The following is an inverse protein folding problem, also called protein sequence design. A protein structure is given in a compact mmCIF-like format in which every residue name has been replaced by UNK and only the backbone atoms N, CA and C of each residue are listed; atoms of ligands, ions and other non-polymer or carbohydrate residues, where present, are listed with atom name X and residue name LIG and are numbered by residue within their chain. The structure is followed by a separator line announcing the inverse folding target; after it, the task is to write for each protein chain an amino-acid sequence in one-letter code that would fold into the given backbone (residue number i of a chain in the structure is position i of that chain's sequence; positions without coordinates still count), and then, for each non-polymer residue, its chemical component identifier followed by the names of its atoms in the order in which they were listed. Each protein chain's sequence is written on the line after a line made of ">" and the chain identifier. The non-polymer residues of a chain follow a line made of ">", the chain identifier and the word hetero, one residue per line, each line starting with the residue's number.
data_IF_690376245402
#
_entry.id   IF_690376245402
#
_cell.length_a   1.000
_cell.length_b   1.000
_cell.length_c   1.000
_cell.angle_alpha   90.00
_cell.angle_beta   90.00
_cell.angle_gamma   90.00
#
_symmetry.space_group_name_H-M   'P 1'
#
loop_
_entity.id
_entity.type
_entity.pdbx_description
1 polymer ?
#
# COMPACT_ATOMS: atom_id res chain seq x y z
N UNK A 1 3.75 -29.48 3.31
CA UNK A 1 2.78 -28.21 2.80
C UNK A 1 1.61 -28.84 2.21
N UNK A 2 1.39 -30.13 1.99
CA UNK A 2 0.42 -30.52 1.45
C UNK A 2 -1.67 -30.29 1.88
N UNK A 3 -1.46 -30.32 3.39
CA UNK A 3 -2.54 -30.12 4.36
C UNK A 3 -3.05 -28.59 4.10
N UNK A 4 -2.14 -27.82 3.65
CA UNK A 4 -2.44 -25.93 3.28
C UNK A 4 -2.87 -25.79 2.09
N UNK A 5 -3.11 -26.77 1.31
CA UNK A 5 -3.67 -26.75 -0.54
C UNK A 5 -5.03 -27.13 -0.24
N UNK A 6 -5.77 -26.66 -0.55
CA UNK A 6 -7.07 -26.47 -1.06
C UNK A 6 -7.35 -27.18 -2.91
N UNK A 7 -7.11 -26.94 -4.00
CA UNK A 7 -7.57 -27.48 -4.99
C UNK A 7 -6.23 -27.17 -5.99
N UNK A 8 -5.75 -28.55 -6.83
CA UNK A 8 -4.76 -28.20 -7.78
C UNK A 8 -5.55 -27.86 -9.20
N UNK A 9 -5.01 -26.78 -9.56
CA UNK A 9 -5.97 -26.66 -11.03
C UNK A 9 -5.25 -27.65 -11.83
N UNK A 10 -5.42 -27.02 -13.22
CA UNK A 10 -5.15 -28.11 -14.47
C UNK A 10 -3.86 -27.47 -15.09
N UNK A 11 -4.00 -26.88 -14.80
CA UNK A 11 -2.31 -25.66 -15.32
C UNK A 11 -1.20 -26.29 -14.26
N UNK A 12 -1.38 -27.22 -13.27
CA UNK A 12 -0.13 -27.65 -12.11
C UNK A 12 0.02 -26.60 -10.81
N UNK A 13 -0.62 -25.51 -10.77
CA UNK A 13 -0.56 -24.30 -10.16
C UNK A 13 -1.51 -24.88 -8.68
N UNK A 14 -0.88 -24.90 -7.82
CA UNK A 14 -1.60 -25.54 -6.29
C UNK A 14 -2.00 -24.28 -5.95
N UNK A 15 -3.90 -24.26 -5.53
CA UNK A 15 -4.21 -22.85 -4.76
C UNK A 15 -4.21 -23.31 -3.28
N UNK A 16 -4.00 -22.21 -2.58
CA UNK A 16 -3.90 -22.43 -1.40
C UNK A 16 -4.84 -22.15 -0.56
N UNK A 17 -5.55 -22.90 0.67
CA UNK A 17 -6.56 -22.48 1.70
C UNK A 17 -6.59 -20.96 2.82
N UNK A 18 -6.82 -19.99 2.01
CA UNK A 18 -7.09 -18.86 2.99
C UNK A 18 -7.54 -19.00 4.04
N UNK A 19 -8.49 -19.98 4.82
CA UNK A 19 -8.97 -19.87 6.06
C UNK A 19 -7.66 -20.61 7.04
N UNK A 20 -7.10 -21.38 6.20
CA UNK A 20 -5.68 -22.36 6.84
C UNK A 20 -4.72 -20.75 6.78
N UNK A 21 -4.59 -20.15 6.15
CA UNK A 21 -3.72 -18.89 6.51
C UNK A 21 -3.56 -18.05 7.13
N UNK A 22 -5.14 -17.66 7.56
CA UNK A 22 -5.68 -16.44 8.41
C UNK A 22 -5.37 -16.91 9.77
N UNK A 23 -5.47 -18.43 10.01
CA UNK A 23 -5.52 -19.31 11.38
C UNK A 23 -3.87 -18.97 11.64
N UNK A 24 -2.94 -19.40 10.48
CA UNK A 24 -1.11 -19.54 11.15
C UNK A 24 -0.88 -17.92 11.20
N UNK A 25 -1.43 -17.14 10.50
CA UNK A 25 -0.91 -15.67 10.70
C UNK A 25 -1.68 -15.69 11.89
N UNK A 26 -2.74 -15.59 12.50
CA UNK A 26 -3.16 -15.06 14.08
C UNK A 26 -2.37 -15.81 15.11
N UNK A 27 -1.94 -17.11 14.70
CA UNK A 27 -1.31 -17.55 15.44
C UNK A 27 0.57 -16.97 15.98
N UNK A 28 0.61 -16.48 14.61
CA UNK A 28 2.18 -16.10 14.53
C UNK A 28 2.11 -14.43 15.24
N UNK A 29 0.89 -13.61 15.02
CA UNK A 29 1.05 -12.10 15.70
C UNK A 29 0.74 -12.97 17.21
N UNK A 30 0.28 -13.63 17.55
CA UNK A 30 -0.32 -14.03 18.64
C UNK A 30 1.60 -14.48 19.70
N UNK A 31 2.14 -14.96 19.15
CA UNK A 31 3.45 -15.31 19.55
C UNK A 31 4.57 -14.32 19.60
N UNK A 32 4.60 -13.33 18.71
CA UNK A 32 5.31 -12.40 18.78
C UNK A 32 4.41 -11.47 19.49
N UNK A 33 3.33 -10.97 19.94
CA UNK A 33 2.86 -10.42 21.20
C UNK A 33 3.01 -10.87 22.27
N UNK A 34 3.61 -11.84 22.45
CA UNK A 34 4.09 -12.73 23.69
C UNK A 34 5.46 -12.55 23.62
N UNK A 35 6.52 -11.81 23.08
CA UNK A 35 7.90 -11.31 23.25
C UNK A 35 7.58 -10.29 23.61
N UNK A 36 8.45 -9.74 25.40
CA UNK A 36 8.37 -8.51 25.75
C UNK A 36 9.58 -7.56 24.88
N UNK A 37 10.54 -7.58 24.59
CA UNK A 37 11.07 -7.65 24.14
C UNK A 37 11.83 -7.60 22.78
N UNK A 38 10.93 -6.26 21.43
CA UNK A 38 11.13 -6.34 20.73
C UNK A 38 12.23 -6.31 19.89
N UNK A 39 13.29 -5.93 20.21
CA UNK A 39 14.76 -5.97 19.58
C UNK A 39 15.07 -7.85 19.47
N UNK A 40 14.23 -7.99 20.46
CA UNK A 40 14.98 -9.78 19.96
C UNK A 40 14.31 -10.91 19.02
N UNK A 41 13.55 -9.89 17.81
CA UNK A 41 13.10 -10.60 16.68
C UNK A 41 14.49 -10.18 15.79
N UNK A 42 15.39 -11.14 15.60
CA UNK A 42 16.41 -11.52 14.83
C UNK A 42 16.37 -12.38 13.80
N UNK A 43 16.85 -12.12 12.48
CA UNK A 43 16.42 -13.28 11.26
C UNK A 43 17.71 -14.72 11.49
N UNK A 44 17.22 -15.28 11.33
CA UNK A 44 17.71 -16.99 11.13
C UNK A 44 18.90 -16.98 11.61
N UNK A 45 18.71 -18.51 12.87
CA UNK A 45 19.22 -19.48 13.21
C UNK A 45 19.08 -20.53 13.44
N UNK A 46 19.38 -21.52 12.66
CA UNK A 46 19.40 -22.97 13.63
C UNK A 46 20.25 -23.54 14.72
N UNK A 47 21.01 -22.64 14.98
CA UNK A 47 22.41 -22.67 15.77
C UNK A 47 21.76 -22.35 16.99
N UNK A 48 21.33 -21.61 17.12
CA UNK A 48 21.04 -21.05 18.63
C UNK A 48 19.29 -21.55 18.59
N UNK A 49 18.63 -21.76 19.71
CA UNK A 49 17.47 -22.30 19.98
C UNK A 49 16.23 -21.34 19.39
N UNK A 50 16.22 -20.58 18.80
CA UNK A 50 15.32 -19.65 18.44
C UNK A 50 14.08 -20.17 17.61
N UNK A 51 13.21 -19.46 17.76
CA UNK A 51 11.72 -19.65 17.16
C UNK A 51 11.90 -19.26 15.89
N UNK A 52 11.65 -19.86 14.62
CA UNK A 52 11.40 -19.46 13.09
C UNK A 52 9.97 -19.14 12.66
N UNK A 53 9.45 -17.88 12.20
CA UNK A 53 8.87 -17.95 11.36
C UNK A 53 9.02 -17.51 10.57
N UNK A 54 8.46 -17.98 9.15
CA UNK A 54 8.50 -17.98 7.60
C UNK A 54 6.65 -18.18 6.89
N UNK A 55 7.29 -17.07 6.03
CA UNK A 55 6.29 -17.37 4.58
C UNK A 55 6.91 -17.97 3.81
N UNK A 56 5.86 -19.38 3.39
CA UNK A 56 6.00 -20.63 2.77
C UNK A 56 4.94 -21.09 1.44
N UNK A 57 5.67 -21.24 0.22
CA UNK A 57 4.91 -21.63 -0.19
C UNK A 57 4.83 -23.10 -0.76
N UNK A 58 4.37 -23.74 -1.91
CA UNK A 58 4.12 -24.94 -1.72
C UNK A 58 5.19 -26.35 -2.24
N UNK A 59 6.01 -25.43 -2.95
CA UNK A 59 7.69 -26.09 -2.89
C UNK A 59 8.72 -25.63 -2.00
N UNK A 60 8.22 -25.21 -0.95
CA UNK A 60 8.97 -24.84 0.55
C UNK A 60 9.37 -25.38 0.89
N UNK A 61 10.22 -25.97 1.81
CA UNK A 61 11.08 -26.92 2.93
C UNK A 61 10.43 -26.39 4.15
N UNK A 62 10.03 -27.10 4.93
CA UNK A 62 9.67 -27.01 6.28
C UNK A 62 11.06 -27.11 7.05
N UNK A 63 11.70 -27.18 7.25
CA UNK A 63 13.15 -27.75 7.87
C UNK A 63 13.33 -26.64 8.29
N UNK A 64 13.88 -26.83 10.13
CA UNK A 64 13.98 -25.51 10.85
C UNK A 64 12.49 -24.74 10.61
N UNK A 65 11.39 -24.59 10.19
CA UNK A 65 10.36 -23.58 10.63
C UNK A 65 9.52 -24.16 11.45
N UNK A 66 9.49 -23.29 12.66
CA UNK A 66 8.46 -23.52 13.51
C UNK A 66 6.59 -23.29 13.51
N UNK A 67 6.89 -22.43 12.65
CA UNK A 67 5.28 -21.69 12.45
C UNK A 67 5.25 -21.36 10.52
N UNK A 68 5.32 -21.95 9.92
CA UNK A 68 4.81 -21.93 8.61
C UNK A 68 3.52 -21.25 8.66
N UNK A 69 3.62 -20.02 7.45
CA UNK A 69 2.33 -19.08 7.38
C UNK A 69 2.33 -19.63 5.48
N UNK A 70 1.28 -20.63 4.81
CA UNK A 70 1.14 -20.81 3.49
C UNK A 70 1.05 -19.43 2.78
N UNK A 71 1.89 -18.91 1.84
CA UNK A 71 1.98 -17.61 1.42
C UNK A 71 2.08 -17.77 -0.25
N UNK A 72 2.25 -17.00 -1.25
CA UNK A 72 2.75 -16.99 -1.94
C UNK A 72 4.09 -16.08 -2.02
N UNK A 73 5.23 -16.59 -2.14
CA UNK A 73 6.46 -15.80 -1.69
C UNK A 73 7.23 -15.50 -3.19
N UNK A 74 6.47 -16.09 -4.58
CA UNK A 74 7.08 -15.17 -5.56
C UNK A 74 6.41 -13.68 -5.91
N UNK A 75 5.71 -13.50 -5.82
CA UNK A 75 4.95 -12.08 -5.69
C UNK A 75 4.76 -11.07 -4.65
N UNK A 76 5.51 -10.30 -5.41
CA UNK A 76 5.62 -8.67 -4.47
C UNK A 76 4.34 -8.50 -3.69
N UNK A 77 3.24 -8.55 -4.40
CA UNK A 77 2.10 -8.05 -3.62
C UNK A 77 1.63 -8.59 -2.54
N UNK A 78 1.53 -10.16 -2.61
CA UNK A 78 1.48 -11.25 -1.46
C UNK A 78 2.21 -10.96 -0.58
N UNK A 79 3.45 -10.77 -0.50
CA UNK A 79 4.70 -10.74 0.53
C UNK A 79 4.03 -9.52 1.59
N UNK A 80 3.97 -8.12 0.88
CA UNK A 80 3.92 -7.31 1.15
C UNK A 80 2.43 -7.55 2.16
N UNK A 81 1.21 -7.65 1.32
CA UNK A 81 -0.10 -7.89 1.68
C UNK A 81 -0.06 -9.04 3.01
N UNK A 82 0.65 -9.87 3.56
CA UNK A 82 1.15 -10.65 4.30
C UNK A 82 1.78 -9.78 5.91
N UNK A 83 2.81 -9.03 5.57
CA UNK A 83 3.45 -8.51 6.42
C UNK A 83 2.43 -7.31 7.07
N UNK A 84 1.99 -6.91 5.83
CA UNK A 84 0.92 -5.76 6.18
C UNK A 84 0.10 -6.28 7.63
N UNK A 85 -0.79 -7.80 7.00
CA UNK A 85 -2.04 -8.57 7.70
C UNK A 85 -1.22 -8.48 9.13
N UNK A 86 -0.17 -8.96 9.19
CA UNK A 86 0.54 -9.56 10.66
C UNK A 86 0.93 -8.52 11.58
N UNK A 87 1.46 -6.92 10.94
CA UNK A 87 1.71 -5.93 11.64
C UNK A 87 0.50 -5.12 12.08
N UNK A 88 -0.31 -5.50 11.38
CA UNK A 88 -2.38 -4.92 12.01
C UNK A 88 -2.36 -5.68 13.12
N UNK A 89 -2.84 -6.50 12.72
CA UNK A 89 -2.86 -7.82 13.78
C UNK A 89 -2.18 -7.52 15.41
N UNK A 90 -0.93 -7.57 15.15
CA UNK A 90 -0.11 -7.11 16.21
C UNK A 90 -0.61 -6.21 16.87
N UNK A 91 -0.91 -4.96 16.07
CA UNK A 91 -0.69 -3.53 16.66
C UNK A 91 -2.24 -3.51 17.30
N UNK A 92 -3.15 -4.56 16.82
CA UNK A 92 -4.91 -4.73 17.12
C UNK A 92 -4.56 -5.04 18.79
N UNK A 93 -3.48 -6.38 18.84
CA UNK A 93 -3.54 -6.81 20.09
C UNK A 93 -2.42 -5.92 21.43
N UNK A 94 -1.65 -5.24 20.84
CA UNK A 94 -1.53 -4.56 21.47
C UNK A 94 -2.15 -3.12 21.76
N UNK A 95 -3.71 -3.24 21.32
CA UNK A 95 -4.20 -1.97 21.93
C UNK A 95 -3.85 -0.86 21.24
N UNK A 96 -2.73 -0.43 20.38
CA UNK A 96 -2.40 0.63 19.70
C UNK A 96 -3.55 1.18 18.96
N UNK A 97 -4.64 0.11 18.09
CA UNK A 97 -5.92 0.24 16.83
C UNK A 97 -6.84 -0.17 17.07
N UNK A 98 -7.67 0.21 17.37
CA UNK A 98 -9.36 -0.18 17.48
C UNK A 98 -9.46 -1.33 16.42
N UNK A 99 -10.23 -2.12 17.13
CA UNK A 99 -10.89 -3.00 15.89
C UNK A 99 -11.52 -2.61 14.86
N UNK A 100 -12.36 -1.36 15.03
CA UNK A 100 -13.17 -1.15 14.03
C UNK A 100 -12.89 0.17 13.59
N UNK A 101 -11.82 0.81 13.88
CA UNK A 101 -11.52 1.51 12.98
C UNK A 101 -9.84 0.80 11.68
N UNK A 102 -10.54 1.35 10.45
CA UNK A 102 -9.82 0.72 9.54
C UNK A 102 -8.55 1.43 9.69
N UNK A 103 -7.53 0.33 9.55
CA UNK A 103 -5.83 0.82 9.65
C UNK A 103 -5.37 2.30 8.93
N UNK A 104 -5.03 3.49 9.15
CA UNK A 104 -4.78 4.13 7.81
C UNK A 104 -4.06 4.24 7.27
N UNK A 105 -2.85 3.69 7.51
CA UNK A 105 -1.69 3.01 6.99
C UNK A 105 -1.98 1.89 5.72
N UNK A 106 -1.79 2.37 4.60
CA UNK A 106 -1.68 1.06 3.29
C UNK A 106 -1.01 0.18 3.06
N UNK A 107 -1.36 -0.67 2.59
CA UNK A 107 -0.87 -2.13 2.53
C UNK A 107 0.37 -1.67 1.75
N UNK A 108 0.56 -0.50 0.69
CA UNK A 108 1.37 -0.01 -0.74
C UNK A 108 2.51 0.20 0.47
N UNK A 109 2.65 0.92 1.20
CA UNK A 109 4.17 1.40 2.17
C UNK A 109 4.90 0.33 2.27
N UNK A 110 4.41 -0.96 2.52
CA UNK A 110 5.58 -2.12 2.20
C UNK A 110 6.22 -2.51 0.91
N UNK A 111 5.62 -2.11 -0.13
CA UNK A 111 6.73 -2.06 -1.69
C UNK A 111 7.92 -1.90 -0.94
N UNK A 112 8.63 -3.10 -1.18
CA UNK A 112 10.29 -2.33 -1.36
C UNK A 112 10.11 -1.46 -2.82
N UNK A 113 10.89 0.16 -2.38
CA UNK A 113 11.14 0.78 -3.70
C UNK A 113 12.61 0.44 -3.90
N UNK A 114 13.26 0.65 -5.12
CA UNK A 114 14.24 0.67 -5.35
C UNK A 114 14.78 2.18 -5.19
N UNK A 115 16.36 2.45 -4.74
CA UNK A 115 16.72 3.42 -4.35
C UNK A 115 17.24 4.60 -6.20
N UNK A 116 17.03 3.93 -7.23
CA UNK A 116 17.11 4.48 -8.37
C UNK A 116 15.30 4.53 -9.11
N UNK A 117 14.37 4.01 -8.42
CA UNK A 117 13.10 4.38 -9.13
C UNK A 117 12.79 5.61 -7.79
N UNK A 118 13.30 5.34 -6.78
CA UNK A 118 13.17 6.65 -5.61
C UNK A 118 13.85 8.12 -6.23
N UNK A 119 14.99 7.72 -7.12
CA UNK A 119 15.81 9.00 -7.66
C UNK A 119 14.68 9.32 -8.90
N UNK A 120 14.50 8.51 -9.62
CA UNK A 120 14.17 8.88 -11.23
C UNK A 120 12.54 9.16 -10.66
N UNK A 121 11.74 8.88 -9.82
CA UNK A 121 10.39 9.52 -9.57
C UNK A 121 10.42 11.03 -8.36
N UNK A 122 11.65 11.07 -8.30
CA UNK A 122 11.49 11.96 -7.35
C UNK A 122 11.86 13.58 -8.40
N UNK A 123 12.98 13.20 -9.43
CA UNK A 123 13.51 13.45 -10.61
C UNK A 123 12.27 14.12 -11.45
N UNK A 124 11.38 13.14 -11.49
CA UNK A 124 10.47 13.23 -12.38
C UNK A 124 9.46 14.29 -11.53
N UNK A 125 9.01 13.77 -10.39
CA UNK A 125 8.29 14.86 -9.51
C UNK A 125 8.84 16.42 -9.93
N UNK A 126 10.23 16.73 -9.19
CA UNK A 126 10.64 17.32 -9.79
C UNK A 126 10.70 17.91 -11.13
N UNK A 127 10.86 17.46 -12.82
CA UNK A 127 10.57 18.01 -13.36
C UNK A 127 8.95 18.65 -13.95
N UNK A 128 7.87 17.33 -13.48
CA UNK A 128 6.71 17.87 -13.30
C UNK A 128 6.33 19.34 -12.03
N UNK A 129 7.02 19.49 -11.06
CA UNK A 129 6.46 20.44 -10.31
C UNK A 129 8.13 21.96 -11.31
N UNK A 130 8.71 21.86 -12.36
CA UNK A 130 9.53 22.75 -12.98
C UNK A 130 8.27 22.79 -14.54
N UNK A 131 7.55 21.70 -15.01
CA UNK A 131 7.00 22.21 -15.79
C UNK A 131 5.68 22.80 -15.55
N UNK A 132 5.07 22.69 -14.27
CA UNK A 132 3.63 23.11 -13.36
C UNK A 132 3.78 24.70 -13.45
N UNK A 133 5.24 25.01 -12.79
CA UNK A 133 6.21 26.85 -12.39
C UNK A 133 6.12 27.15 -13.57
N UNK A 134 6.62 26.49 -15.19
CA UNK A 134 6.80 27.11 -16.43
C UNK A 134 5.49 27.13 -17.41
N UNK A 135 4.44 26.36 -17.08
CA UNK A 135 3.18 26.85 -17.70
C UNK A 135 2.04 27.20 -16.80
N UNK A 136 2.52 27.92 -15.61
CA UNK A 136 2.00 29.30 -14.53
C UNK A 136 3.28 30.50 -15.30
N UNK A 137 4.05 30.18 -15.45
CA UNK A 137 4.69 31.47 -16.59
C UNK A 137 4.67 31.85 -17.53
N UNK A 138 4.16 30.97 -18.21
CA UNK A 138 3.91 31.72 -19.98
C UNK A 138 2.49 32.02 -19.74
N UNK A 139 1.43 32.01 -18.74
CA UNK A 139 0.25 32.99 -18.88
C UNK A 139 0.13 34.31 -18.53
N UNK A 140 1.97 35.20 -18.48
CA UNK A 140 1.74 36.28 -18.23
C UNK A 140 2.21 36.88 -19.26
N UNK A 141 1.81 37.16 -20.54
CA UNK A 141 2.16 37.88 -21.46
C UNK A 141 1.96 39.44 -21.36
N UNK A 142 2.43 40.39 -21.36
CA UNK A 142 1.75 41.39 -21.45
C UNK A 142 1.44 41.90 -22.63
N UNK A 143 0.08 42.31 -22.60
CA UNK A 143 -0.99 43.11 -23.45
C UNK A 143 0.10 44.25 -24.33
N UNK A 144 0.00 44.01 -25.94
CA UNK A 144 0.54 44.72 -26.39
C UNK A 144 -0.30 45.92 -26.85
N UNK A 145 0.29 47.34 -26.40
CA UNK A 145 -0.31 48.65 -26.35
C UNK A 145 -0.96 48.97 -28.24
N UNK A 146 -2.10 48.66 -28.39
CA UNK A 146 -2.70 48.71 -29.86
C UNK A 146 -3.63 50.21 -28.89
N UNK A 147 -3.41 51.56 -29.55
CA UNK A 147 -4.54 52.31 -29.47
C UNK A 147 -5.64 51.56 -30.07
N UNK A 148 -6.72 51.48 -29.60
CA UNK A 148 -8.27 51.49 -30.27
C UNK A 148 -9.66 51.98 -29.24
N UNK A 149 -9.83 52.72 -30.04
CA UNK A 149 -10.91 53.80 -29.54
C UNK A 149 -12.03 53.07 -28.65
N UNK A 150 -12.13 52.78 -27.27
CA UNK A 150 -13.19 52.15 -26.87
C UNK A 150 -14.67 51.83 -27.73
N UNK A 151 -14.96 51.04 -27.99
CA UNK A 151 -16.99 50.99 -28.03
C UNK A 151 -17.46 50.35 -26.57
N UNK A 152 -17.68 51.23 -25.94
CA UNK A 152 -18.58 50.76 -24.52
C UNK A 152 -19.28 49.64 -24.31
N UNK A 153 -19.31 49.33 -23.05
CA UNK A 153 -19.13 48.18 -22.12
C UNK A 153 -20.97 47.76 -21.92
N UNK A 154 -21.81 46.69 -22.58
CA UNK A 154 -22.91 46.11 -22.11
C UNK A 154 -22.36 45.34 -21.15
N UNK A 155 -23.14 45.54 -20.22
CA UNK A 155 -23.06 44.78 -18.52
C UNK A 155 -24.02 43.55 -19.19
N UNK A 156 -23.45 42.52 -19.00
CA UNK A 156 -23.99 41.54 -18.94
C UNK A 156 -25.07 40.70 -17.75
N UNK A 157 -25.00 41.31 -16.57
CA UNK A 157 -25.33 41.28 -15.13
C UNK A 157 -26.83 41.78 -14.86
N UNK A 158 -27.86 41.08 -15.62
CA UNK A 158 -29.17 41.54 -15.39
C UNK A 158 -30.04 40.16 -15.86
N UNK A 159 -30.69 39.29 -14.95
CA UNK A 159 -31.64 38.11 -15.80
C UNK A 159 -32.87 38.99 -15.39
N UNK A 160 -33.72 38.54 -16.67
CA UNK A 160 -35.42 39.05 -16.50
C UNK A 160 -35.80 38.25 -15.30
N UNK A 161 -36.46 38.94 -14.55
CA UNK A 161 -37.47 38.64 -13.87
C UNK A 161 -38.58 38.31 -14.27
N UNK A 162 -39.31 36.81 -14.71
CA UNK A 162 -40.57 36.98 -15.44
C UNK A 162 -41.46 36.11 -13.79
N UNK A 163 -42.17 37.36 -13.54
CA UNK A 163 -43.84 36.60 -12.86
C UNK A 163 -44.35 37.25 -12.35
N UNK A 164 -45.39 37.96 -12.87
CA UNK A 164 -46.81 36.92 -13.19
C UNK A 164 -48.30 38.00 -12.48
N UNK A 165 -49.43 37.87 -13.48
CA UNK A 165 -50.93 37.68 -13.49
C UNK A 165 -51.34 37.76 -14.77
N UNK A 166 -52.37 36.98 -14.80
CA UNK A 166 -53.15 36.11 -14.01
C UNK A 166 -53.46 34.79 -14.67
#
# INVERSE_FOLDING_TARGET
>A
MEQYIYKRKSDGIYLINLKKTWKKLLLAARAIVAIENPTDIIGITSYVNLSTIALCNTDSPLRYVDIAIPCDNKGAHSVVLMWWMLAREVLRMHGTISCEHPWKVMPYLYFYRDSEEIENEEQAAAETSVTKEEFQGEWNAPTPEITATQPEVADWSEAPIAQATE
#
